data_IF_152499322617
#
_entry.id   IF_152499322617
#
_cell.length_a   1.000
_cell.length_b   1.000
_cell.length_c   1.000
_cell.angle_alpha   90.00
_cell.angle_beta   90.00
_cell.angle_gamma   90.00
#
_symmetry.space_group_name_H-M   'P 1'
#
loop_
_entity.id
_entity.type
_entity.pdbx_description
1 polymer ?
#
# COMPACT_ATOMS: atom_id res chain seq x y z
N UNK A 1 70.55 -26.37 -29.26
CA UNK A 1 70.01 -24.80 -29.51
C UNK A 1 68.83 -24.31 -29.07
N UNK A 2 67.63 -25.34 -29.60
CA UNK A 2 65.69 -25.33 -28.64
C UNK A 2 65.66 -25.24 -27.81
N UNK A 3 66.51 -26.27 -26.93
CA UNK A 3 66.50 -26.89 -25.88
C UNK A 3 67.24 -25.91 -24.55
N UNK A 4 67.84 -25.38 -25.03
CA UNK A 4 69.04 -24.62 -24.28
C UNK A 4 68.28 -22.72 -24.15
N UNK A 5 67.63 -22.46 -25.65
CA UNK A 5 67.21 -21.50 -25.36
C UNK A 5 65.65 -21.71 -24.79
N UNK A 6 64.84 -22.85 -24.39
CA UNK A 6 63.72 -23.00 -23.71
C UNK A 6 64.11 -23.15 -22.30
N UNK A 7 65.21 -23.66 -21.77
CA UNK A 7 65.74 -23.55 -20.36
C UNK A 7 66.38 -21.88 -19.69
N UNK A 8 66.36 -21.08 -20.53
CA UNK A 8 66.59 -19.87 -20.84
C UNK A 8 65.21 -18.70 -20.53
N UNK A 9 64.36 -19.51 -21.18
CA UNK A 9 62.83 -18.75 -20.82
C UNK A 9 62.83 -18.13 -22.26
N UNK A 10 63.43 -18.40 -23.60
CA UNK A 10 63.35 -18.16 -24.76
C UNK A 10 62.42 -18.91 -25.61
N UNK A 11 61.54 -18.44 -26.16
CA UNK A 11 61.24 -19.04 -27.19
C UNK A 11 61.06 -18.45 -28.46
N UNK A 12 61.90 -19.46 -29.24
CA UNK A 12 61.83 -18.85 -30.82
C UNK A 12 60.04 -19.09 -31.49
N UNK A 13 59.88 -18.22 -31.73
CA UNK A 13 58.19 -18.41 -32.74
C UNK A 13 58.85 -17.78 -34.09
N UNK A 14 57.94 -18.29 -34.97
CA UNK A 14 57.82 -17.59 -36.31
C UNK A 14 56.49 -15.98 -36.17
N UNK A 15 56.33 -15.74 -37.55
CA UNK A 15 54.89 -14.87 -37.29
C UNK A 15 53.63 -15.05 -36.93
N UNK A 16 53.37 -16.47 -37.41
CA UNK A 16 52.10 -16.60 -37.02
C UNK A 16 51.87 -17.35 -35.58
N UNK A 17 53.23 -17.84 -34.98
CA UNK A 17 52.99 -18.80 -34.07
C UNK A 17 52.69 -17.29 -32.85
N UNK A 18 53.58 -16.43 -33.08
CA UNK A 18 53.52 -15.16 -32.27
C UNK A 18 51.89 -14.57 -31.76
N UNK A 19 51.15 -14.20 -33.68
CA UNK A 19 50.33 -14.03 -33.89
C UNK A 19 49.11 -14.94 -32.89
N UNK A 20 49.35 -16.22 -33.06
CA UNK A 20 48.03 -17.24 -32.26
C UNK A 20 48.77 -17.23 -30.94
N UNK A 21 49.54 -16.82 -30.25
CA UNK A 21 49.91 -16.72 -28.95
C UNK A 21 49.40 -15.61 -28.40
N UNK A 22 49.05 -14.42 -29.15
CA UNK A 22 49.08 -13.03 -28.74
C UNK A 22 47.21 -13.20 -28.75
N UNK A 23 46.93 -13.67 -29.72
CA UNK A 23 45.22 -14.05 -29.80
C UNK A 23 44.70 -14.82 -28.76
N UNK A 24 45.36 -15.67 -27.92
CA UNK A 24 45.61 -16.98 -27.15
C UNK A 24 45.07 -15.97 -25.78
N UNK A 25 46.44 -15.07 -25.82
CA UNK A 25 46.34 -14.46 -24.25
C UNK A 25 45.12 -12.80 -24.45
N UNK A 26 44.53 -12.08 -25.68
CA UNK A 26 43.46 -11.79 -26.13
C UNK A 26 42.35 -12.53 -25.66
N UNK A 27 42.21 -13.92 -25.81
CA UNK A 27 40.75 -14.77 -25.42
C UNK A 27 40.83 -15.09 -23.51
N UNK A 28 42.07 -15.49 -23.47
CA UNK A 28 42.01 -15.01 -21.91
C UNK A 28 41.56 -14.30 -21.31
N UNK A 29 41.50 -12.83 -21.62
CA UNK A 29 41.59 -11.49 -20.80
C UNK A 29 40.09 -11.41 -21.30
N UNK A 30 39.52 -11.62 -22.85
CA UNK A 30 38.10 -11.67 -22.74
C UNK A 30 37.45 -12.47 -21.66
N UNK A 31 37.62 -13.49 -21.79
CA UNK A 31 36.96 -14.94 -21.13
C UNK A 31 36.98 -14.16 -19.52
N UNK A 32 38.01 -14.00 -18.99
CA UNK A 32 37.94 -13.21 -17.39
C UNK A 32 37.69 -12.42 -17.38
N UNK A 33 37.18 -11.32 -18.03
CA UNK A 33 36.38 -10.13 -18.03
C UNK A 33 34.93 -10.56 -18.09
N UNK A 34 34.56 -11.54 -19.12
CA UNK A 34 33.18 -12.25 -19.03
C UNK A 34 32.51 -13.17 -17.62
N UNK A 35 33.60 -13.48 -17.29
CA UNK A 35 33.20 -14.40 -16.15
C UNK A 35 33.51 -13.48 -14.61
N UNK A 36 34.23 -12.17 -14.06
CA UNK A 36 34.30 -11.32 -13.53
C UNK A 36 32.84 -10.78 -13.40
N UNK A 37 32.14 -10.57 -14.84
CA UNK A 37 30.70 -9.64 -15.07
C UNK A 37 29.63 -10.93 -14.58
N UNK A 38 29.75 -11.90 -14.97
CA UNK A 38 28.89 -13.05 -15.09
C UNK A 38 28.73 -13.31 -13.45
N UNK A 39 29.92 -13.25 -12.52
CA UNK A 39 29.77 -13.32 -10.70
C UNK A 39 29.20 -12.22 -10.13
N UNK A 40 29.22 -10.56 -10.99
CA UNK A 40 29.04 -9.98 -10.61
C UNK A 40 27.53 -9.75 -10.75
N UNK A 41 26.63 -10.02 -12.06
CA UNK A 41 25.79 -10.10 -11.75
C UNK A 41 25.00 -11.31 -11.12
N UNK A 42 25.17 -12.20 -10.97
CA UNK A 42 24.85 -13.30 -9.98
C UNK A 42 24.60 -12.84 -8.70
N UNK A 43 25.96 -11.81 -7.80
CA UNK A 43 25.52 -11.21 -6.74
C UNK A 43 24.88 -10.19 -6.79
N UNK A 44 24.60 -9.59 -7.73
CA UNK A 44 23.68 -8.01 -7.87
C UNK A 44 22.52 -8.56 -8.01
N UNK A 45 22.15 -10.04 -8.61
CA UNK A 45 20.97 -10.17 -8.79
C UNK A 45 20.36 -11.11 -7.67
N UNK A 46 21.07 -11.83 -7.04
CA UNK A 46 20.79 -12.39 -5.25
C UNK A 46 20.45 -11.48 -4.78
N UNK A 47 21.52 -10.22 -4.36
CA UNK A 47 20.89 -9.30 -3.80
C UNK A 47 19.31 -8.66 -4.26
N UNK A 48 19.48 -8.21 -5.15
CA UNK A 48 17.96 -8.14 -5.77
C UNK A 48 16.81 -8.90 -5.35
N UNK A 49 17.20 -10.43 -5.26
CA UNK A 49 16.10 -11.20 -5.14
C UNK A 49 15.55 -11.27 -3.71
N UNK A 50 16.58 -11.24 -2.49
CA UNK A 50 16.53 -10.87 -1.20
C UNK A 50 15.61 -9.62 -1.08
N UNK A 51 16.28 -8.60 -1.50
CA UNK A 51 15.36 -7.11 -1.08
C UNK A 51 13.56 -7.39 -1.77
N UNK A 52 13.61 -7.98 -2.62
CA UNK A 52 12.06 -8.63 -3.81
C UNK A 52 11.27 -9.18 -2.72
N UNK A 53 12.13 -10.03 -2.10
CA UNK A 53 11.06 -10.93 -1.23
C UNK A 53 10.68 -10.05 0.12
N UNK A 54 11.55 -9.05 0.72
CA UNK A 54 11.21 -8.09 1.78
C UNK A 54 10.06 -7.64 1.48
N UNK A 55 10.30 -6.77 0.36
CA UNK A 55 8.77 -6.32 -0.20
C UNK A 55 7.94 -6.85 -0.36
N UNK A 56 7.58 -8.21 -0.76
CA UNK A 56 6.47 -8.72 -0.30
C UNK A 56 6.07 -8.61 0.95
N UNK A 57 6.97 -9.19 1.82
CA UNK A 57 6.87 -9.37 3.39
C UNK A 57 6.24 -8.06 3.86
N UNK A 58 6.41 -6.62 3.72
CA UNK A 58 6.15 -5.60 3.70
C UNK A 58 4.96 -5.24 3.28
N UNK A 59 4.71 -5.52 1.71
CA UNK A 59 3.41 -5.73 0.62
C UNK A 59 2.07 -6.25 2.00
N UNK A 60 2.30 -7.76 2.40
CA UNK A 60 1.41 -8.80 3.12
C UNK A 60 1.05 -8.24 4.44
N UNK A 61 2.39 -7.46 4.99
CA UNK A 61 2.48 -6.94 6.64
C UNK A 61 1.38 -5.49 6.62
N UNK A 62 1.36 -4.69 5.57
CA UNK A 62 0.40 -3.62 5.50
C UNK A 62 -0.95 -4.06 5.11
N UNK A 63 -1.34 -5.09 3.94
CA UNK A 63 -2.16 -5.73 3.55
C UNK A 63 -3.22 -6.31 5.12
N UNK A 64 -2.65 -6.97 5.64
CA UNK A 64 -3.22 -7.49 7.14
C UNK A 64 -3.42 -5.72 8.30
N UNK A 65 -2.48 -5.12 8.26
CA UNK A 65 -2.99 -3.95 8.71
C UNK A 65 -4.22 -2.88 8.54
N UNK A 66 -3.87 -2.95 7.10
CA UNK A 66 -5.64 -2.63 6.29
C UNK A 66 -7.16 -3.17 6.75
N UNK A 67 -6.38 -4.71 6.57
CA UNK A 67 -7.90 -5.47 7.29
C UNK A 67 -8.28 -4.98 8.65
N UNK A 68 -7.48 -5.24 9.47
CA UNK A 68 -7.70 -4.91 10.89
C UNK A 68 -8.30 -3.04 10.90
N UNK A 69 -7.75 -2.47 10.29
CA UNK A 69 -8.30 -0.82 9.97
C UNK A 69 -9.45 -1.36 9.51
N UNK A 70 -9.87 -1.93 8.39
CA UNK A 70 -11.25 -1.86 8.12
C UNK A 70 -12.08 -2.76 9.21
N UNK A 71 -11.58 -3.82 9.55
CA UNK A 71 -12.64 -4.47 10.95
C UNK A 71 -13.07 -3.36 11.61
N UNK A 72 -12.07 -2.74 12.64
CA UNK A 72 -11.99 -1.35 13.45
C UNK A 72 -12.45 -0.40 13.25
N UNK A 73 -12.58 -0.18 11.61
CA UNK A 73 -14.44 0.52 11.16
C UNK A 73 -15.32 0.70 11.09
N UNK A 74 -15.48 -0.84 10.54
CA UNK A 74 -16.93 -1.65 10.36
C UNK A 74 -17.43 -1.38 11.49
N UNK A 75 -16.80 -2.02 13.01
CA UNK A 75 -16.67 -2.01 14.69
C UNK A 75 -17.65 -0.83 15.14
N UNK A 76 -16.60 0.21 14.88
CA UNK A 76 -17.00 1.43 15.06
C UNK A 76 -18.27 2.44 14.26
N UNK A 77 -18.37 2.14 13.18
CA UNK A 77 -20.16 2.37 12.49
C UNK A 77 -20.95 1.62 12.97
N UNK A 78 -21.15 -0.11 13.12
CA UNK A 78 -22.19 -0.71 13.59
C UNK A 78 -22.50 -0.77 14.76
N UNK A 79 -21.70 0.21 16.09
CA UNK A 79 -21.64 0.59 17.10
C UNK A 79 -22.57 2.20 17.30
N UNK A 80 -21.83 2.89 16.10
CA UNK A 80 -22.20 4.33 15.88
C UNK A 80 -23.99 4.56 15.14
N UNK A 81 -24.42 3.55 13.83
CA UNK A 81 -25.43 3.51 13.46
C UNK A 81 -26.43 1.92 13.56
N UNK A 82 -25.86 0.94 13.20
CA UNK A 82 -26.46 -0.29 12.44
C UNK A 82 -26.57 -1.19 13.41
N UNK A 83 -26.16 -1.31 14.60
CA UNK A 83 -25.68 -2.43 16.09
C UNK A 83 -26.78 -1.89 16.87
N UNK A 84 -27.51 -3.06 17.74
CA UNK A 84 -28.57 -3.37 18.45
C UNK A 84 -28.08 -1.51 19.67
N UNK A 85 -29.01 -1.24 19.84
CA UNK A 85 -29.11 -0.16 21.09
C UNK A 85 -27.69 1.16 20.31
N UNK A 86 -27.34 1.12 19.26
CA UNK A 86 -26.56 2.13 18.18
C UNK A 86 -26.77 3.58 19.00
N UNK A 87 -25.58 4.15 18.93
CA UNK A 87 -25.51 5.61 19.53
C UNK A 87 -26.62 6.50 19.29
N UNK A 88 -26.72 6.59 17.12
CA UNK A 88 -27.48 7.47 17.00
C UNK A 88 -28.86 7.26 17.63
N UNK A 89 -29.55 5.89 17.96
CA UNK A 89 -30.81 6.02 18.62
C UNK A 89 -30.75 6.31 19.65
N UNK A 90 -29.97 6.03 20.76
CA UNK A 90 -29.91 6.42 22.23
C UNK A 90 -29.74 7.89 22.14
N UNK A 91 -29.27 8.61 21.26
CA UNK A 91 -29.05 9.91 21.47
C UNK A 91 -30.18 10.59 21.32
N UNK A 92 -30.72 10.19 19.67
CA UNK A 92 -32.39 10.63 19.66
C UNK A 92 -33.32 10.02 20.85
N UNK A 93 -33.54 8.88 21.47
CA UNK A 93 -34.52 8.76 22.21
C UNK A 93 -33.97 10.00 23.92
N UNK A 94 -32.92 10.52 24.07
CA UNK A 94 -32.56 10.95 24.90
C UNK A 94 -33.18 12.77 24.76
N UNK A 95 -33.03 12.91 23.36
CA UNK A 95 -33.73 14.22 22.88
C UNK A 95 -35.08 13.67 22.67
N UNK A 96 -35.63 12.98 22.23
CA UNK A 96 -37.13 12.83 22.72
C UNK A 96 -37.40 13.01 24.69
N UNK A 97 -37.23 12.11 25.06
CA UNK A 97 -37.10 12.04 26.70
C UNK A 97 -37.17 13.99 27.00
N UNK A 98 -36.77 14.68 26.23
CA UNK A 98 -36.66 16.83 26.64
C UNK A 98 -35.41 16.88 26.92
N UNK A 99 -34.14 16.66 26.25
CA UNK A 99 -33.14 16.96 26.47
C UNK A 99 -33.26 18.15 25.52
N UNK A 100 -32.60 19.63 26.15
CA UNK A 100 -32.50 20.55 25.46
C UNK A 100 -30.79 20.17 24.56
N UNK A 101 -31.38 20.49 23.33
CA UNK A 101 -30.25 20.31 22.03
C UNK A 101 -30.83 21.11 21.28
N UNK A 102 -29.64 22.45 20.51
CA UNK A 102 -29.46 23.46 20.01
C UNK A 102 -29.32 22.51 18.32
N UNK A 103 -29.03 21.57 18.10
CA UNK A 103 -28.94 20.92 16.60
C UNK A 103 -29.43 19.24 16.61
N UNK A 104 -30.28 19.19 15.54
CA UNK A 104 -30.59 17.60 15.40
C UNK A 104 -29.98 16.56 14.47
N UNK A 105 -29.85 15.10 14.81
CA UNK A 105 -29.22 14.46 13.83
C UNK A 105 -30.19 14.25 12.67
N UNK A 106 -29.70 14.38 10.96
CA UNK A 106 -30.43 14.99 9.90
C UNK A 106 -31.32 13.35 10.06
N UNK A 107 -32.93 12.92 9.53
CA UNK A 107 -33.10 12.37 9.54
C UNK A 107 -33.34 10.81 9.04
N UNK A 108 -32.12 11.14 7.55
CA UNK A 108 -31.89 10.21 7.03
C UNK A 108 -31.09 9.11 8.12
N UNK A 109 -30.33 9.70 8.38
CA UNK A 109 -29.02 9.40 9.76
C UNK A 109 -30.24 8.61 10.46
N UNK A 110 -31.47 8.97 10.97
CA UNK A 110 -31.97 8.05 11.89
C UNK A 110 -32.71 7.02 11.18
N UNK A 111 -33.24 7.26 10.24
CA UNK A 111 -33.62 6.50 9.47
C UNK A 111 -33.04 4.75 8.91
N UNK A 112 -31.48 5.40 8.44
CA UNK A 112 -30.87 4.26 8.07
C UNK A 112 -30.06 3.52 9.79
N UNK A 113 -30.16 4.39 10.75
CA UNK A 113 -30.20 3.55 12.62
C UNK A 113 -30.82 2.76 12.51
N UNK A 114 -32.28 2.91 12.23
CA UNK A 114 -33.66 1.98 12.46
C UNK A 114 -34.40 2.32 13.35
N UNK A 115 -34.72 4.09 13.41
CA UNK A 115 -35.04 4.67 14.53
C UNK A 115 -36.21 4.84 14.16
N UNK A 116 -37.40 5.05 15.00
CA UNK A 116 -39.20 5.30 14.31
C UNK A 116 -38.63 6.65 13.85
N UNK A 117 -38.60 7.58 12.89
CA UNK A 117 -39.15 8.68 12.47
C UNK A 117 -41.03 8.62 12.88
N UNK A 118 -41.32 9.43 13.51
CA UNK A 118 -42.88 9.94 13.83
C UNK A 118 -43.11 10.98 13.46
N UNK A 119 -43.80 11.19 12.25
CA UNK A 119 -43.94 12.50 11.86
C UNK A 119 -44.70 14.02 11.81
N UNK A 120 -44.59 13.68 13.10
CA UNK A 120 -45.52 15.03 14.00
C UNK A 120 -44.69 16.50 14.45
N UNK A 121 -43.53 16.67 13.70
CA UNK A 121 -42.65 17.89 13.56
C UNK A 121 -42.99 18.40 12.57
N UNK A 122 -44.63 18.35 11.88
CA UNK A 122 -44.56 19.50 10.46
C UNK A 122 -45.72 20.26 10.91
N UNK A 123 -46.18 20.38 11.96
CA UNK A 123 -47.21 21.26 12.41
C UNK A 123 -46.70 22.65 13.49
N UNK A 124 -45.75 23.09 13.48
CA UNK A 124 -45.32 24.22 14.14
C UNK A 124 -44.74 25.17 12.80
N UNK A 125 -45.29 25.68 11.78
CA UNK A 125 -44.73 26.98 10.78
C UNK A 125 -45.93 27.47 10.69
N UNK A 126 -47.10 26.83 10.90
CA UNK A 126 -48.08 27.41 9.58
C UNK A 126 -48.11 28.72 10.54
N UNK A 127 -47.16 30.03 10.34
CA UNK A 127 -47.73 31.61 10.35
C UNK A 127 -49.36 32.12 10.09
N UNK A 128 -49.79 32.04 11.13
CA UNK A 128 -50.94 32.67 11.29
C UNK A 128 -50.98 34.11 10.18
N UNK A 129 -52.01 34.50 9.31
CA UNK A 129 -51.58 35.95 8.43
C UNK A 129 -52.06 36.52 9.12
N UNK A 130 -51.46 37.75 9.65
CA UNK A 130 -51.96 38.80 10.49
C UNK A 130 -53.05 39.76 9.36
N UNK A 131 -54.07 38.98 9.63
CA UNK A 131 -55.34 40.31 8.83
C UNK A 131 -55.45 41.52 9.84
N UNK A 132 -54.72 42.65 9.09
CA UNK A 132 -55.06 43.55 9.18
C UNK A 132 -56.62 44.07 9.00
N UNK A 133 -57.17 44.63 9.64
CA UNK A 133 -58.07 44.76 9.48
C UNK A 133 -59.17 45.59 11.09
N UNK A 134 -58.71 46.61 10.86
CA UNK A 134 -59.83 47.58 11.50
C UNK A 134 -60.90 47.69 12.66
N UNK A 135 -61.22 48.17 13.87
CA UNK A 135 -61.92 48.91 14.23
C UNK A 135 -61.24 49.91 15.47
#
# INVERSE_FOLDING_TARGET
>A
LYREAYDRHIILVSPTTLLATLRTVENIWRYEKQNKNAERIAKEAGALHDQFVLLLESLDAIGNSLNKTQEAYSKARDRLQTGRGNLVKRVDDIRRLGAKTKKTIAGHLLEDAGAEIESEELLLDVDQPDDVSGR
#
